data_IF_693675695070
#
_entry.id   IF_693675695070
#
_cell.length_a   1.000
_cell.length_b   1.000
_cell.length_c   1.000
_cell.angle_alpha   90.00
_cell.angle_beta   90.00
_cell.angle_gamma   90.00
#
_symmetry.space_group_name_H-M   'P 1'
#
loop_
_entity.id
_entity.type
_entity.pdbx_description
1 polymer ?
#
# COMPACT_ATOMS: atom_id res chain seq x y z
N UNK A 1 -69.68 -87.75 -36.04
CA UNK A 1 -70.19 -86.19 -35.84
C UNK A 1 -69.60 -85.33 -34.51
N UNK A 2 -68.62 -84.46 -35.28
CA UNK A 2 -67.97 -83.37 -34.56
C UNK A 2 -68.35 -82.50 -34.50
N UNK A 3 -69.42 -81.69 -33.50
CA UNK A 3 -70.32 -80.64 -33.47
C UNK A 3 -69.31 -79.49 -32.76
N UNK A 4 -68.87 -78.87 -34.09
CA UNK A 4 -68.19 -77.40 -33.93
C UNK A 4 -68.99 -76.20 -32.92
N UNK A 5 -68.09 -76.56 -31.75
CA UNK A 5 -68.40 -75.34 -30.58
C UNK A 5 -67.64 -74.14 -30.73
N UNK A 6 -68.87 -72.90 -31.12
CA UNK A 6 -68.46 -71.80 -31.33
C UNK A 6 -67.81 -71.37 -29.70
N UNK A 7 -66.23 -71.05 -29.89
CA UNK A 7 -65.46 -70.25 -29.05
C UNK A 7 -66.02 -69.13 -28.73
N UNK A 8 -66.58 -68.13 -27.68
CA UNK A 8 -66.84 -67.07 -27.79
C UNK A 8 -65.84 -66.42 -26.62
N UNK A 9 -64.94 -65.60 -27.65
CA UNK A 9 -64.11 -64.71 -27.48
C UNK A 9 -64.96 -63.61 -27.12
N UNK A 10 -64.61 -63.41 -25.57
CA UNK A 10 -64.54 -62.40 -24.81
C UNK A 10 -63.07 -61.57 -24.77
N UNK A 11 -63.55 -60.56 -25.00
CA UNK A 11 -62.01 -59.52 -25.14
C UNK A 11 -61.71 -59.14 -23.61
N UNK A 12 -60.61 -59.52 -23.33
CA UNK A 12 -60.38 -59.12 -21.95
C UNK A 12 -59.95 -57.59 -21.22
N UNK A 13 -60.51 -56.86 -20.15
CA UNK A 13 -60.08 -55.36 -20.64
C UNK A 13 -58.83 -55.51 -20.54
N UNK A 14 -58.72 -54.22 -21.52
CA UNK A 14 -57.42 -53.87 -21.68
C UNK A 14 -57.19 -52.31 -20.80
N UNK A 15 -56.09 -53.13 -19.83
CA UNK A 15 -55.64 -52.31 -18.87
C UNK A 15 -54.70 -51.37 -19.59
N UNK A 16 -55.38 -49.83 -19.06
CA UNK A 16 -54.27 -48.75 -19.91
C UNK A 16 -53.26 -48.40 -18.82
N UNK A 17 -51.92 -48.27 -19.01
CA UNK A 17 -51.27 -47.73 -18.41
C UNK A 17 -51.32 -46.07 -18.08
N UNK A 18 -51.50 -45.93 -17.00
CA UNK A 18 -51.51 -44.83 -16.20
C UNK A 18 -50.23 -43.83 -16.64
N UNK A 19 -50.15 -42.33 -17.15
CA UNK A 19 -48.99 -41.85 -17.35
C UNK A 19 -48.29 -41.63 -16.27
N UNK A 20 -46.99 -41.73 -15.76
CA UNK A 20 -46.60 -41.29 -14.74
C UNK A 20 -45.83 -40.00 -14.63
N UNK A 21 -46.38 -39.10 -13.71
CA UNK A 21 -46.21 -37.63 -13.96
C UNK A 21 -44.74 -37.23 -13.67
N UNK A 22 -44.37 -36.50 -15.22
CA UNK A 22 -42.95 -35.93 -15.23
C UNK A 22 -42.57 -34.79 -14.13
N UNK A 23 -41.29 -35.34 -14.06
CA UNK A 23 -40.79 -34.57 -13.08
C UNK A 23 -40.50 -33.40 -12.88
N UNK A 24 -41.14 -31.84 -12.21
CA UNK A 24 -41.23 -30.37 -12.50
C UNK A 24 -39.25 -29.84 -12.05
N UNK A 25 -38.98 -29.41 -13.02
CA UNK A 25 -37.61 -28.33 -13.00
C UNK A 25 -37.87 -27.80 -11.15
N UNK A 26 -36.60 -28.21 -10.96
CA UNK A 26 -36.86 -27.18 -9.18
C UNK A 26 -35.36 -25.71 -9.78
N UNK A 27 -36.12 -24.59 -9.34
CA UNK A 27 -35.71 -23.40 -9.56
C UNK A 27 -34.34 -23.72 -9.09
N UNK A 28 -33.16 -23.38 -10.07
CA UNK A 28 -31.69 -23.09 -9.55
C UNK A 28 -31.45 -21.45 -8.70
N UNK A 29 -30.76 -21.83 -7.93
CA UNK A 29 -30.26 -20.58 -7.19
C UNK A 29 -29.79 -19.69 -7.78
N UNK A 30 -30.13 -18.72 -8.26
CA UNK A 30 -29.69 -17.19 -8.54
C UNK A 30 -28.11 -17.07 -7.91
N UNK A 31 -26.94 -16.43 -8.66
CA UNK A 31 -25.75 -15.93 -7.78
C UNK A 31 -26.09 -14.69 -7.22
N UNK A 32 -25.53 -14.53 -6.19
CA UNK A 32 -25.96 -13.47 -5.22
C UNK A 32 -24.26 -12.66 -5.68
N UNK A 33 -24.80 -11.36 -5.70
CA UNK A 33 -23.65 -10.47 -6.07
C UNK A 33 -23.06 -9.51 -4.78
N UNK A 34 -21.83 -10.28 -4.39
CA UNK A 34 -21.41 -9.85 -3.59
C UNK A 34 -21.02 -8.06 -3.47
N UNK A 35 -21.01 -7.32 -2.06
CA UNK A 35 -20.69 -6.00 -2.61
C UNK A 35 -18.74 -5.92 -2.37
N UNK A 36 -18.34 -5.45 -3.44
CA UNK A 36 -16.91 -5.29 -3.65
C UNK A 36 -16.63 -3.83 -2.41
N UNK A 37 -15.48 -3.90 -1.69
CA UNK A 37 -15.08 -3.20 -0.73
C UNK A 37 -14.55 -2.17 -1.63
N UNK A 38 -15.11 -1.07 -0.99
CA UNK A 38 -15.39 0.71 -1.88
C UNK A 38 -13.55 1.22 -1.15
N UNK A 39 -12.80 1.37 -1.76
CA UNK A 39 -11.56 1.88 -1.54
C UNK A 39 -11.80 3.16 -0.47
N UNK A 40 -10.71 2.62 0.98
CA UNK A 40 -10.83 3.80 1.76
C UNK A 40 -9.87 4.92 1.32
N UNK A 41 -10.02 6.41 1.57
CA UNK A 41 -9.08 7.75 0.89
C UNK A 41 -8.14 7.38 2.14
N UNK A 42 -7.21 7.49 1.01
CA UNK A 42 -5.22 7.51 1.73
C UNK A 42 -5.16 9.05 2.06
N UNK A 43 -4.84 9.30 3.31
CA UNK A 43 -4.63 10.61 3.76
C UNK A 43 -3.29 10.84 3.11
N UNK A 44 -3.55 12.18 2.55
CA UNK A 44 -2.21 13.05 1.54
C UNK A 44 -1.46 13.83 2.70
N UNK A 45 -0.13 13.27 2.68
CA UNK A 45 1.12 13.72 3.40
C UNK A 45 0.96 15.65 3.25
N UNK A 46 0.35 15.79 4.68
CA UNK A 46 0.64 17.41 4.98
C UNK A 46 2.23 17.62 5.27
N UNK A 47 2.41 18.99 4.26
CA UNK A 47 3.56 19.63 3.99
C UNK A 47 3.96 20.19 5.49
N UNK A 48 5.00 18.99 6.44
CA UNK A 48 5.59 20.14 7.34
C UNK A 48 6.54 21.65 7.35
N UNK A 49 6.21 22.87 7.97
CA UNK A 49 6.37 23.48 7.60
C UNK A 49 7.76 23.48 8.01
N UNK A 50 8.43 24.49 7.01
CA UNK A 50 10.12 24.16 7.24
C UNK A 50 10.79 25.56 8.15
N UNK A 51 11.50 25.25 9.53
CA UNK A 51 11.75 26.41 10.28
C UNK A 51 12.48 27.78 9.84
N UNK A 52 11.84 28.47 9.65
CA UNK A 52 12.15 29.69 9.15
C UNK A 52 13.42 30.15 10.28
N UNK A 53 14.07 30.81 9.42
CA UNK A 53 15.39 30.88 10.07
C UNK A 53 15.44 32.33 11.16
N UNK A 54 15.72 31.69 12.31
CA UNK A 54 15.42 32.93 13.70
C UNK A 54 16.82 33.87 13.11
N UNK A 55 17.07 34.84 13.25
CA UNK A 55 17.42 36.04 13.00
C UNK A 55 18.75 35.77 14.26
N UNK A 56 19.81 35.50 13.76
CA UNK A 56 21.01 35.91 14.60
C UNK A 56 21.09 36.66 15.16
N UNK A 57 20.90 37.30 16.64
CA UNK A 57 21.42 38.42 16.97
C UNK A 57 22.96 38.62 16.75
N UNK A 58 23.12 39.19 16.04
CA UNK A 58 25.19 39.50 15.94
C UNK A 58 25.71 40.84 16.75
N UNK A 59 25.54 40.44 18.04
CA UNK A 59 26.56 40.39 19.13
C UNK A 59 27.56 40.67 18.47
N UNK A 60 28.37 42.70 18.83
CA UNK A 60 29.56 42.64 18.10
C UNK A 60 30.50 41.63 17.95
N UNK A 61 30.90 41.28 16.33
CA UNK A 61 31.61 40.42 16.35
C UNK A 61 32.92 40.82 16.29
N UNK A 62 33.62 40.51 17.78
CA UNK A 62 35.11 40.61 18.32
C UNK A 62 36.08 40.46 16.77
N UNK A 63 36.37 41.33 16.13
CA UNK A 63 36.92 41.21 14.92
C UNK A 63 38.10 39.81 14.79
N UNK A 64 37.48 38.59 13.94
CA UNK A 64 38.60 37.89 13.93
C UNK A 64 39.64 38.17 13.29
N UNK A 65 40.91 38.36 13.93
CA UNK A 65 42.41 38.59 13.91
C UNK A 65 42.87 37.72 13.59
N UNK A 66 43.34 37.42 12.24
CA UNK A 66 44.03 36.21 11.48
C UNK A 66 45.79 36.30 11.51
N UNK A 67 46.46 36.13 12.45
CA UNK A 67 48.02 36.38 12.46
C UNK A 67 48.94 34.58 11.77
N UNK A 68 49.88 35.39 11.05
CA UNK A 68 50.47 34.82 10.46
C UNK A 68 52.67 34.14 11.96
N UNK A 69 51.97 32.66 11.88
CA UNK A 69 53.29 32.54 12.71
C UNK A 69 54.36 31.54 12.03
N UNK A 70 55.93 32.32 12.15
CA UNK A 70 56.70 31.34 11.49
C UNK A 70 57.54 30.64 12.27
N UNK A 71 57.97 29.54 12.23
CA UNK A 71 59.20 28.51 13.04
C UNK A 71 60.03 28.16 12.01
N UNK A 72 61.01 28.24 11.89
CA UNK A 72 61.85 28.62 10.68
C UNK A 72 61.40 28.62 9.06
N UNK A 73 61.25 27.56 8.37
CA UNK A 73 60.33 27.28 6.78
C UNK A 73 58.82 27.32 6.92
N UNK A 74 58.49 26.42 8.09
CA UNK A 74 57.32 26.23 8.19
C UNK A 74 56.36 27.66 9.02
N UNK A 75 55.27 27.95 7.69
CA UNK A 75 54.54 28.76 8.33
C UNK A 75 52.59 27.77 8.73
N UNK A 76 52.21 29.10 9.71
CA UNK A 76 50.58 28.60 10.24
C UNK A 76 50.55 29.90 10.89
N UNK A 77 49.02 29.55 10.02
CA UNK A 77 47.66 30.91 10.08
C UNK A 77 46.90 30.56 11.32
N UNK A 78 46.79 31.55 12.06
CA UNK A 78 45.79 31.46 13.54
C UNK A 78 44.97 32.62 13.87
N UNK A 79 43.52 32.58 13.36
CA UNK A 79 42.78 33.22 13.68
C UNK A 79 42.00 32.84 15.28
N UNK A 80 41.50 34.17 15.99
CA UNK A 80 40.58 34.16 17.08
C UNK A 80 40.71 35.72 17.38
N UNK A 81 39.81 36.23 18.47
CA UNK A 81 39.16 37.50 18.92
C UNK A 81 40.97 38.22 19.09
N UNK A 82 41.87 37.39 19.65
CA UNK A 82 43.03 37.96 20.37
C UNK A 82 43.98 36.68 19.88
N UNK A 83 44.64 36.38 18.13
CA UNK A 83 45.52 35.27 18.48
C UNK A 83 46.84 35.06 18.74
N UNK A 84 47.70 34.74 19.39
CA UNK A 84 48.91 34.58 19.92
C UNK A 84 49.66 33.31 19.11
N UNK A 85 50.84 33.64 18.68
CA UNK A 85 51.96 32.57 18.00
C UNK A 85 51.83 31.21 19.60
N UNK A 86 52.02 29.79 18.70
CA UNK A 86 52.19 28.72 19.75
C UNK A 86 53.96 28.98 19.85
N UNK A 87 53.94 28.15 21.22
CA UNK A 87 55.63 28.38 21.66
C UNK A 87 56.29 27.93 20.92
N UNK A 88 57.57 28.63 20.16
CA UNK A 88 58.35 28.28 19.40
C UNK A 88 58.22 29.12 18.00
N UNK A 89 56.80 29.59 17.56
CA UNK A 89 57.01 30.16 16.61
C UNK A 89 56.98 32.24 16.22
N UNK A 90 57.45 32.72 15.67
CA UNK A 90 57.40 33.98 15.63
C UNK A 90 56.21 34.95 15.02
N UNK A 91 55.61 36.07 15.46
CA UNK A 91 54.82 36.80 14.49
C UNK A 91 55.86 36.79 13.68
N UNK A 92 54.98 36.31 11.84
CA UNK A 92 55.77 38.00 11.08
C UNK A 92 54.74 39.04 10.88
#
# INVERSE_FOLDING_TARGET
MVKRGVLRFTPAPVVTATPTPTPTPTPTPTPVVTPTPTPTPVATPTSTPTPTPTPTVIAPVAKKITITCIKGKTTKKVSGVNPKCPKGYKKK
#
